data_IF_391161538980
#
_entry.id   IF_391161538980
#
_cell.length_a   1.000
_cell.length_b   1.000
_cell.length_c   1.000
_cell.angle_alpha   90.00
_cell.angle_beta   90.00
_cell.angle_gamma   90.00
#
_symmetry.space_group_name_H-M   'P 1'
#
loop_
_entity.id
_entity.type
_entity.pdbx_description
1 polymer ?
#
# COMPACT_ATOMS: atom_id res chain seq x y z
N UNK A 1 -28.91 -5.13 9.89
CA UNK A 1 -27.85 -5.53 9.27
C UNK A 1 -28.29 -6.40 8.45
N UNK A 2 -28.94 -6.04 7.19
CA UNK A 2 -28.99 -6.95 5.83
C UNK A 2 -27.89 -6.57 5.01
N UNK A 3 -27.04 -8.13 5.05
CA UNK A 3 -26.23 -8.26 4.62
C UNK A 3 -27.11 -9.20 3.30
N UNK A 4 -26.43 -8.10 2.03
CA UNK A 4 -26.76 -8.73 0.38
C UNK A 4 -25.85 -10.12 -0.08
N UNK A 5 -25.92 -10.82 0.42
CA UNK A 5 -25.12 -12.29 0.32
C UNK A 5 -26.03 -13.13 -1.22
N UNK A 6 -26.04 -12.08 -2.43
CA UNK A 6 -26.72 -12.72 -3.16
C UNK A 6 -25.69 -13.06 -4.62
N UNK A 7 -25.33 -14.36 -4.71
CA UNK A 7 -24.43 -14.51 -6.26
C UNK A 7 -25.83 -13.86 -7.22
N UNK A 8 -24.39 -13.95 -8.44
CA UNK A 8 -24.79 -13.71 -9.58
C UNK A 8 -25.92 -12.32 -8.86
N UNK A 9 -25.42 -10.93 -8.73
CA UNK A 9 -25.97 -9.89 -9.11
C UNK A 9 -26.41 -9.39 -10.50
N UNK A 10 -27.09 -9.39 -11.06
CA UNK A 10 -27.09 -8.38 -12.22
C UNK A 10 -27.95 -6.93 -12.44
N UNK A 11 -27.56 -6.20 -13.23
CA UNK A 11 -27.77 -4.62 -13.44
C UNK A 11 -29.52 -4.85 -12.97
N UNK A 12 -30.29 -5.30 -13.58
CA UNK A 12 -31.79 -4.85 -12.94
C UNK A 12 -31.64 -5.30 -11.49
N UNK A 13 -31.57 -6.51 -10.94
CA UNK A 13 -31.55 -6.53 -9.29
C UNK A 13 -30.73 -5.72 -8.75
N UNK A 14 -29.37 -5.01 -8.93
CA UNK A 14 -28.96 -3.78 -8.22
C UNK A 14 -29.99 -2.38 -8.95
N UNK A 15 -30.58 -2.19 -9.51
CA UNK A 15 -31.86 -1.46 -9.68
C UNK A 15 -32.85 -1.33 -8.55
N UNK A 16 -32.90 -2.63 -8.63
CA UNK A 16 -34.31 -3.31 -7.59
C UNK A 16 -33.98 -2.70 -6.02
N UNK A 17 -32.40 -3.13 -6.07
CA UNK A 17 -31.79 -2.55 -4.30
C UNK A 17 -31.96 -0.70 -4.69
N UNK A 18 -32.26 0.23 -5.48
CA UNK A 18 -31.97 1.37 -5.22
C UNK A 18 -33.36 1.82 -3.81
N UNK A 19 -32.11 2.65 -3.00
CA UNK A 19 -32.78 2.85 -1.70
C UNK A 19 -33.10 2.11 -0.54
N UNK A 20 -32.67 0.55 -0.69
CA UNK A 20 -32.51 -0.26 0.13
C UNK A 20 -32.07 0.35 1.65
N UNK A 21 -31.76 0.36 2.65
CA UNK A 21 -31.18 0.39 4.00
C UNK A 21 -30.07 -0.81 4.48
N UNK A 22 -29.37 -1.42 3.32
CA UNK A 22 -28.31 -2.30 3.08
C UNK A 22 -27.01 -1.62 3.73
N UNK A 23 -26.03 -1.90 4.61
CA UNK A 23 -24.76 -1.13 4.55
C UNK A 23 -23.76 -2.15 3.79
N UNK A 24 -23.92 -3.69 3.64
CA UNK A 24 -22.52 -4.04 2.97
C UNK A 24 -23.45 -4.96 1.68
N UNK A 25 -22.20 -4.54 0.71
CA UNK A 25 -22.62 -5.70 -0.71
C UNK A 25 -21.28 -6.16 -1.12
N UNK A 26 -21.53 -6.89 -1.17
CA UNK A 26 -20.43 -7.88 -1.88
C UNK A 26 -21.07 -8.39 -3.51
N UNK A 27 -19.89 -8.10 -4.31
CA UNK A 27 -20.25 -8.32 -5.90
C UNK A 27 -19.07 -9.20 -6.45
N UNK A 28 -18.01 -10.17 -5.71
CA UNK A 28 -17.09 -10.79 -6.35
C UNK A 28 -17.27 -11.71 -6.80
N UNK A 29 -18.92 -12.77 -6.18
CA UNK A 29 -19.00 -13.74 -6.96
C UNK A 29 -19.51 -13.55 -7.95
N UNK A 30 -20.20 -11.96 -8.56
CA UNK A 30 -20.93 -11.64 -9.89
C UNK A 30 -20.01 -11.18 -10.68
N UNK A 31 -19.00 -10.99 -10.34
CA UNK A 31 -17.80 -10.09 -11.26
C UNK A 31 -16.81 -11.49 -11.39
N UNK A 32 -16.54 -12.45 -10.58
CA UNK A 32 -15.61 -13.69 -11.20
C UNK A 32 -16.17 -14.19 -12.44
N UNK A 33 -15.20 -14.34 -13.24
CA UNK A 33 -14.92 -15.43 -14.71
C UNK A 33 -14.97 -16.13 -14.30
N UNK A 34 -16.05 -17.49 -14.12
CA UNK A 34 -16.22 -18.64 -14.18
C UNK A 34 -16.13 -18.53 -15.97
N UNK A 35 -15.06 -19.06 -17.01
CA UNK A 35 -15.14 -19.62 -18.62
C UNK A 35 -15.49 -18.12 -19.42
N UNK A 36 -15.51 -16.73 -18.71
CA UNK A 36 -15.47 -15.86 -19.71
C UNK A 36 -16.95 -15.27 -20.22
N UNK A 37 -18.12 -16.01 -19.33
CA UNK A 37 -19.91 -16.21 -19.62
C UNK A 37 -20.25 -15.28 -19.41
N UNK A 38 -20.21 -14.90 -18.31
CA UNK A 38 -21.06 -14.04 -17.40
C UNK A 38 -21.21 -13.00 -16.73
N UNK A 39 -20.06 -12.23 -17.56
CA UNK A 39 -20.67 -10.77 -17.60
C UNK A 39 -22.04 -10.57 -18.23
N UNK A 40 -22.83 -9.99 -17.91
CA UNK A 40 -24.05 -9.10 -18.38
C UNK A 40 -23.49 -8.51 -19.67
N UNK A 41 -23.84 -8.14 -20.80
CA UNK A 41 -23.67 -6.73 -21.70
C UNK A 41 -23.79 -5.83 -21.31
N UNK A 42 -23.94 -5.53 -19.90
CA UNK A 42 -24.12 -3.64 -19.08
C UNK A 42 -22.73 -4.03 -18.08
N UNK A 43 -21.97 -2.77 -17.78
CA UNK A 43 -21.08 -2.49 -16.57
C UNK A 43 -21.95 -2.05 -15.86
N UNK A 44 -22.29 -3.29 -14.27
CA UNK A 44 -23.30 -3.46 -13.36
C UNK A 44 -22.77 -2.06 -12.56
N UNK A 45 -21.39 -1.48 -12.99
CA UNK A 45 -21.01 -0.40 -11.84
C UNK A 45 -21.53 0.88 -12.43
N UNK A 46 -22.22 1.11 -12.91
CA UNK A 46 -23.05 2.34 -13.50
C UNK A 46 -24.14 2.59 -12.56
N UNK A 47 -24.86 1.60 -11.82
CA UNK A 47 -25.94 2.27 -10.55
C UNK A 47 -24.95 3.06 -9.19
N UNK A 48 -23.95 2.48 -9.63
CA UNK A 48 -22.96 3.62 -8.24
C UNK A 48 -23.03 4.47 -8.65
N UNK A 49 -22.50 5.06 -9.66
CA UNK A 49 -22.78 6.05 -10.26
C UNK A 49 -24.16 6.96 -10.02
N UNK A 50 -25.35 6.58 -9.47
CA UNK A 50 -26.73 7.21 -9.24
C UNK A 50 -26.91 7.97 -7.93
N UNK A 51 -26.80 9.19 -8.05
CA UNK A 51 -26.67 9.68 -6.68
C UNK A 51 -27.60 9.29 -5.46
N UNK A 52 -27.80 8.81 -5.08
CA UNK A 52 -29.11 8.32 -3.38
C UNK A 52 -29.58 6.92 -3.99
N UNK A 53 -28.71 6.17 -4.72
CA UNK A 53 -28.95 4.80 -4.62
C UNK A 53 -28.96 4.15 -3.55
N UNK A 54 -27.32 4.46 -3.24
CA UNK A 54 -26.45 3.28 -1.82
C UNK A 54 -26.25 4.37 -1.00
N UNK A 55 -26.85 5.30 -0.60
CA UNK A 55 -26.51 6.38 0.51
C UNK A 55 -26.05 5.54 1.88
N UNK A 56 -26.86 4.36 2.26
CA UNK A 56 -26.15 3.57 3.62
C UNK A 56 -25.47 2.60 3.37
N UNK A 57 -24.51 2.13 2.38
CA UNK A 57 -23.30 1.59 1.87
C UNK A 57 -22.03 1.80 2.50
N UNK A 58 -21.97 1.02 3.48
CA UNK A 58 -20.42 1.62 4.20
C UNK A 58 -19.13 0.42 3.89
N UNK A 59 -19.95 -1.06 3.25
CA UNK A 59 -18.96 -1.99 2.67
C UNK A 59 -19.09 -2.20 1.64
N UNK A 60 -18.35 -2.41 0.57
CA UNK A 60 -18.48 -2.80 -0.52
C UNK A 60 -17.28 -3.45 -0.88
N UNK A 61 -17.47 -5.01 -1.28
CA UNK A 61 -16.48 -5.94 -1.71
C UNK A 61 -16.32 -6.17 -3.31
N UNK A 62 -15.50 -6.38 -4.07
CA UNK A 62 -15.25 -7.07 -5.16
C UNK A 62 -14.70 -8.20 -5.12
N UNK A 63 -14.08 -8.84 -3.84
CA UNK A 63 -12.93 -9.80 -3.87
C UNK A 63 -12.94 -10.64 -5.06
N UNK A 64 -11.64 -11.54 -5.55
CA UNK A 64 -12.07 -12.09 -6.55
C UNK A 64 -12.65 -11.67 -7.80
N UNK A 65 -13.36 -10.70 -7.95
CA UNK A 65 -14.06 -10.27 -9.08
C UNK A 65 -13.24 -9.39 -10.03
N UNK A 66 -13.16 -9.31 -11.68
CA UNK A 66 -12.36 -9.09 -12.08
C UNK A 66 -12.46 -7.65 -13.31
N UNK A 67 -12.19 -6.68 -13.29
CA UNK A 67 -12.31 -5.44 -13.58
C UNK A 67 -11.71 -5.41 -14.99
N UNK A 68 -12.08 -4.74 -15.64
CA UNK A 68 -11.80 -5.04 -17.37
C UNK A 68 -10.89 -3.98 -17.65
N UNK A 69 -11.57 -2.73 -17.08
CA UNK A 69 -10.04 -1.56 -16.73
C UNK A 69 -10.19 -0.79 -15.75
N UNK A 70 -9.42 -0.35 -15.31
CA UNK A 70 -8.96 0.34 -14.07
C UNK A 70 -9.89 1.52 -13.92
N UNK A 71 -11.11 2.17 -14.98
CA UNK A 71 -11.70 2.99 -15.06
C UNK A 71 -12.97 3.16 -14.78
N UNK A 72 -13.09 1.85 -14.64
CA UNK A 72 -14.42 1.11 -14.20
C UNK A 72 -14.89 1.33 -12.68
N UNK A 73 -13.59 1.79 -11.73
CA UNK A 73 -13.26 2.27 -10.39
C UNK A 73 -13.72 3.77 -10.42
N UNK A 74 -14.32 4.33 -11.59
CA UNK A 74 -15.28 6.03 -11.49
C UNK A 74 -16.51 5.86 -10.98
N UNK A 75 -16.82 4.14 -10.91
CA UNK A 75 -18.52 4.16 -11.08
C UNK A 75 -19.19 4.72 -9.09
N UNK A 76 -17.77 3.96 -8.71
CA UNK A 76 -17.84 4.39 -7.14
C UNK A 76 -17.55 5.71 -6.02
N UNK A 77 -17.14 6.47 -6.80
CA UNK A 77 -16.85 7.56 -6.60
C UNK A 77 -17.97 8.14 -5.90
N UNK A 78 -19.21 8.03 -6.49
CA UNK A 78 -20.38 9.01 -5.43
C UNK A 78 -20.90 8.47 -3.81
N UNK A 79 -19.88 6.95 -3.60
CA UNK A 79 -20.25 6.32 -2.13
C UNK A 79 -19.56 7.06 -1.02
N UNK A 80 -19.48 7.67 -0.55
CA UNK A 80 -19.58 8.86 -0.13
C UNK A 80 -19.08 8.46 1.10
N UNK A 81 -19.56 7.28 1.73
CA UNK A 81 -20.12 6.70 2.87
C UNK A 81 -19.54 5.31 3.39
N UNK A 82 -18.64 5.18 2.28
CA UNK A 82 -18.27 3.75 2.38
C UNK A 82 -16.88 4.25 3.13
N UNK A 83 -16.71 3.06 4.69
CA UNK A 83 -15.85 3.29 5.51
C UNK A 83 -14.60 1.61 5.43
N UNK A 84 -15.32 0.41 4.00
CA UNK A 84 -14.61 -0.47 4.22
C UNK A 84 -14.67 -0.98 2.58
N UNK A 85 -13.44 -0.97 1.77
CA UNK A 85 -13.52 -1.55 0.13
C UNK A 85 -12.59 -2.40 -0.09
N UNK A 86 -12.91 -3.47 -0.19
CA UNK A 86 -12.30 -4.61 -0.42
C UNK A 86 -12.29 -4.82 -2.10
N UNK A 87 -10.92 -5.01 -2.64
CA UNK A 87 -10.71 -4.78 -4.24
C UNK A 87 -9.34 -5.82 -4.18
N UNK A 88 -9.49 -6.95 -3.19
CA UNK A 88 -8.44 -7.95 -3.15
C UNK A 88 -8.65 -8.98 -4.67
N UNK A 89 -7.32 -9.36 -4.99
CA UNK A 89 -7.31 -10.33 -6.25
C UNK A 89 -8.50 -9.66 -7.81
N UNK A 90 -8.47 -8.15 -8.27
CA UNK A 90 -9.61 -8.00 -8.52
C UNK A 90 -8.52 -7.20 -10.29
N UNK A 91 -7.63 -7.49 -10.24
CA UNK A 91 -6.59 -7.03 -11.42
C UNK A 91 -6.25 -6.04 -12.37
N UNK A 92 -6.35 -4.50 -10.74
CA UNK A 92 -6.60 -3.50 -11.55
C UNK A 92 -4.99 -2.83 -10.83
N UNK A 93 -4.64 -1.93 -11.53
CA UNK A 93 -3.37 -1.35 -11.65
C UNK A 93 -3.37 0.02 -10.68
N UNK A 94 -1.96 0.54 -10.87
CA UNK A 94 -2.29 2.17 -10.00
C UNK A 94 -3.41 3.12 -10.61
N UNK A 95 -3.82 3.02 -11.43
CA UNK A 95 -5.04 4.48 -11.87
C UNK A 95 -6.02 3.87 -10.93
N UNK A 96 -6.36 2.80 -11.10
CA UNK A 96 -7.38 2.14 -10.10
C UNK A 96 -7.47 2.67 -8.59
N UNK A 97 -6.03 2.49 -8.13
CA UNK A 97 -6.11 3.31 -6.40
C UNK A 97 -5.93 4.85 -7.04
N UNK A 98 -5.99 5.75 -7.96
CA UNK A 98 -6.17 6.94 -8.37
C UNK A 98 -7.77 7.05 -7.93
N UNK A 99 -8.37 6.33 -8.98
CA UNK A 99 -10.24 6.32 -9.35
C UNK A 99 -10.59 6.61 -7.79
N UNK A 100 -9.99 5.67 -7.13
CA UNK A 100 -10.74 5.75 -5.52
C UNK A 100 -10.80 6.16 -4.29
N UNK A 101 -9.34 7.47 -4.62
CA UNK A 101 -9.20 8.43 -4.03
C UNK A 101 -10.30 9.45 -3.61
N UNK A 102 -11.48 9.76 -4.57
CA UNK A 102 -12.34 10.23 -3.85
C UNK A 102 -12.97 10.08 -2.46
N UNK A 103 -12.92 8.62 -1.90
CA UNK A 103 -13.19 7.92 -0.60
C UNK A 103 -12.93 8.17 0.73
N UNK A 104 -11.21 8.83 0.14
CA UNK A 104 -10.50 8.79 1.53
C UNK A 104 -11.24 9.58 2.75
N UNK A 105 -11.94 10.43 2.34
CA UNK A 105 -12.30 11.35 3.82
C UNK A 105 -13.14 10.47 4.44
N UNK A 106 -13.83 9.10 4.60
CA UNK A 106 -15.07 8.27 4.91
C UNK A 106 -14.07 6.76 5.05
N UNK A 107 -13.08 6.11 4.15
CA UNK A 107 -12.46 4.89 4.03
C UNK A 107 -11.33 4.61 5.19
N UNK A 108 -11.96 3.51 5.67
CA UNK A 108 -11.15 2.98 7.41
C UNK A 108 -10.62 1.53 6.98
N UNK A 109 -10.99 0.70 5.90
CA UNK A 109 -9.95 -0.45 5.75
C UNK A 109 -10.13 -0.24 4.36
N UNK A 110 -8.91 -0.84 3.74
CA UNK A 110 -8.81 -0.91 2.62
C UNK A 110 -7.86 -2.04 2.04
N UNK A 111 -8.08 -2.80 1.13
CA UNK A 111 -7.99 -4.00 1.17
C UNK A 111 -7.23 -4.12 -0.81
N UNK A 112 -6.18 -3.68 -1.35
CA UNK A 112 -5.83 -3.91 -2.48
C UNK A 112 -4.88 -5.31 -2.57
N UNK A 113 -4.81 -6.96 -2.07
CA UNK A 113 -4.02 -7.62 -2.22
C UNK A 113 -4.25 -8.31 -3.50
N UNK A 114 -3.40 -8.88 -3.80
CA UNK A 114 -2.98 -9.35 -5.04
C UNK A 114 -3.38 -8.95 -5.96
N UNK A 115 -2.99 -7.75 -5.96
CA UNK A 115 -2.97 -6.99 -7.33
C UNK A 115 -1.66 -6.88 -7.80
N UNK A 116 -1.17 -7.53 -8.35
CA UNK A 116 0.72 -7.51 -8.95
C UNK A 116 0.85 -6.23 -9.45
N UNK A 117 0.04 -5.55 -10.30
CA UNK A 117 0.24 -3.99 -10.99
C UNK A 117 0.25 -3.07 -10.31
N UNK A 118 -0.53 -3.06 -9.38
CA UNK A 118 -0.10 -1.98 -8.23
C UNK A 118 0.88 -1.51 -7.36
N UNK A 119 2.34 -0.96 -7.86
CA UNK A 119 3.32 -0.66 -7.50
C UNK A 119 3.51 0.72 -6.68
N UNK A 120 5.15 0.87 -6.76
CA UNK A 120 5.37 2.22 -6.11
C UNK A 120 5.06 3.33 -6.68
N UNK A 121 4.30 3.47 -8.15
CA UNK A 121 3.49 4.57 -8.61
C UNK A 121 2.06 4.84 -7.47
N UNK A 122 1.46 4.25 -7.23
CA UNK A 122 0.13 4.04 -6.41
C UNK A 122 0.60 4.77 -5.02
N UNK A 123 1.55 4.87 -4.72
CA UNK A 123 2.05 5.53 -3.57
C UNK A 123 1.22 7.14 -2.91
N UNK A 124 1.54 7.83 -3.69
CA UNK A 124 1.22 9.09 -3.94
C UNK A 124 -0.55 9.32 -3.82
N UNK A 125 -1.30 8.54 -4.08
CA UNK A 125 -2.37 7.95 -3.67
C UNK A 125 -2.74 7.57 -2.57
N UNK A 126 -2.25 6.35 -2.30
CA UNK A 126 -2.59 5.95 -0.88
C UNK A 126 -1.95 6.45 0.45
N UNK A 127 -1.06 7.58 0.34
CA UNK A 127 -1.37 8.69 0.90
C UNK A 127 -2.39 9.54 1.31
N UNK A 128 -2.48 9.87 0.42
CA UNK A 128 -4.36 10.41 0.85
C UNK A 128 -4.92 9.99 1.64
N UNK A 129 -5.28 9.10 1.57
CA UNK A 129 -6.22 8.00 3.39
C UNK A 129 -5.87 8.25 4.02
N UNK A 130 -5.99 9.75 4.75
CA UNK A 130 -5.67 9.91 6.22
C UNK A 130 -6.15 9.14 6.83
N UNK A 131 -7.69 8.68 6.81
CA UNK A 131 -8.15 8.41 8.23
C UNK A 131 -8.39 6.58 8.07
N UNK A 132 -7.44 6.27 6.94
CA UNK A 132 -7.45 4.80 6.80
C UNK A 132 -6.50 4.09 8.26
N UNK A 133 -7.34 3.09 8.61
CA UNK A 133 -6.89 1.94 10.02
C UNK A 133 -5.92 0.76 9.26
N UNK A 134 -6.65 0.29 8.31
CA UNK A 134 -6.22 -0.96 7.59
C UNK A 134 -5.93 -1.17 6.50
N UNK A 135 -4.82 -1.13 5.61
CA UNK A 135 -4.16 -1.41 4.23
C UNK A 135 -3.80 -3.00 4.67
N UNK A 136 -4.50 -3.42 3.13
CA UNK A 136 -3.93 -4.48 2.48
C UNK A 136 -3.21 -4.19 1.61
N UNK A 137 -1.62 -4.25 1.11
CA UNK A 137 -1.35 -4.50 0.16
C UNK A 137 -0.31 -5.68 -0.09
N UNK A 138 -0.60 -6.52 0.59
CA UNK A 138 -0.47 -8.23 0.35
C UNK A 138 -0.14 -8.15 -1.19
N UNK A 139 1.15 -8.95 -1.82
CA UNK A 139 1.15 -9.46 -3.18
C UNK A 139 1.11 -8.54 -4.10
N UNK A 140 1.27 -7.50 -3.88
CA UNK A 140 1.08 -6.25 -4.89
C UNK A 140 2.45 -6.11 -5.60
N UNK A 141 3.02 -5.59 -6.44
CA UNK A 141 4.00 -4.87 -6.91
C UNK A 141 4.67 -3.99 -6.22
N UNK A 142 4.29 -3.32 -5.15
CA UNK A 142 5.18 -2.22 -3.73
C UNK A 142 6.40 -2.79 -3.70
N UNK A 143 7.35 -1.76 -3.63
CA UNK A 143 8.56 -2.38 -3.25
C UNK A 143 8.98 -1.30 -1.97
N UNK A 144 10.58 -1.68 -1.55
CA UNK A 144 11.06 -1.33 -0.62
C UNK A 144 10.79 0.64 -0.61
N UNK A 145 11.29 1.00 -1.35
CA UNK A 145 10.93 2.61 -1.97
C UNK A 145 9.53 2.83 -1.98
N UNK A 146 8.77 2.17 -2.46
CA UNK A 146 7.26 2.65 -2.12
C UNK A 146 7.13 2.84 -0.98
N UNK A 147 6.99 1.30 -0.14
CA UNK A 147 6.72 1.04 1.07
C UNK A 147 7.38 2.22 2.46
N UNK A 148 8.27 2.33 2.08
CA UNK A 148 9.56 3.88 2.94
C UNK A 148 9.28 5.42 2.56
N UNK A 149 8.39 5.67 1.80
CA UNK A 149 7.60 6.63 1.47
C UNK A 149 6.10 6.36 2.01
N UNK A 150 5.60 5.34 1.91
CA UNK A 150 4.61 5.27 2.51
C UNK A 150 4.56 5.69 4.15
N UNK A 151 5.52 4.84 4.93
CA UNK A 151 6.07 4.35 6.37
C UNK A 151 6.25 5.85 6.83
N UNK A 152 7.26 7.03 5.89
CA UNK A 152 7.54 8.08 6.13
C UNK A 152 6.38 9.02 6.55
N UNK A 153 5.27 8.95 5.64
CA UNK A 153 3.72 9.67 5.83
C UNK A 153 2.90 9.36 6.23
N UNK A 154 3.28 8.13 6.82
CA UNK A 154 1.83 7.98 8.00
C UNK A 154 2.28 7.88 8.93
N UNK A 155 4.15 8.66 9.50
CA UNK A 155 4.54 8.66 10.52
C UNK A 155 4.80 10.36 10.75
N UNK A 156 4.68 11.13 9.75
CA UNK A 156 4.56 12.44 9.80
C UNK A 156 3.36 12.49 10.01
N UNK A 157 2.32 11.65 9.83
CA UNK A 157 1.08 12.20 9.85
C UNK A 157 0.47 11.62 11.55
N UNK A 158 1.59 11.17 12.30
CA UNK A 158 1.05 10.70 13.56
C UNK A 158 0.04 9.46 13.58
N UNK A 159 0.20 8.79 12.50
CA UNK A 159 -0.96 7.96 12.71
C UNK A 159 -0.51 6.34 12.51
N UNK A 160 -1.32 5.57 13.57
CA UNK A 160 -1.10 4.17 13.73
C UNK A 160 -2.59 3.60 12.77
N UNK A 161 -1.66 2.64 12.11
CA UNK A 161 -1.90 1.64 10.69
C UNK A 161 -1.91 0.32 11.23
N UNK A 162 -2.78 -0.49 10.66
CA UNK A 162 -2.67 -2.05 10.79
C UNK A 162 -2.44 -1.95 9.16
N UNK A 163 -1.11 -2.72 8.83
CA UNK A 163 -0.68 -2.98 7.66
C UNK A 163 -0.03 -4.24 7.04
N UNK A 164 -0.69 -4.83 6.04
CA UNK A 164 0.36 -5.91 5.44
C UNK A 164 0.78 -6.19 4.07
N UNK A 165 2.06 -5.75 4.59
CA UNK A 165 2.88 -5.22 3.60
C UNK A 165 3.22 -6.30 2.40
N UNK A 166 3.96 -6.23 1.36
CA UNK A 166 4.00 -7.27 0.15
C UNK A 166 5.50 -8.44 1.05
N UNK A 167 5.03 -9.57 0.32
CA UNK A 167 6.07 -10.56 1.01
C UNK A 167 7.57 -10.11 0.59
N UNK A 168 8.27 -9.73 -0.11
CA UNK A 168 9.30 -9.49 -0.43
C UNK A 168 9.71 -8.13 0.32
N UNK A 169 9.01 -7.40 0.63
CA UNK A 169 9.32 -6.53 1.78
C UNK A 169 9.15 -6.73 3.14
N UNK A 170 8.64 -7.75 3.16
CA UNK A 170 8.17 -8.62 4.80
C UNK A 170 9.88 -9.39 5.09
N UNK A 171 10.64 -9.89 3.74
CA UNK A 171 11.64 -10.91 4.05
C UNK A 171 12.56 -9.72 4.11
N UNK A 172 12.87 -9.00 3.43
CA UNK A 172 13.62 -7.78 3.50
C UNK A 172 14.24 -6.96 4.87
N UNK A 173 12.91 -6.76 5.48
CA UNK A 173 12.85 -6.28 7.13
C UNK A 173 12.75 -7.39 8.22
N UNK A 174 12.88 -8.11 7.88
CA UNK A 174 13.21 -10.19 8.55
C UNK A 174 14.47 -10.18 8.79
N UNK A 175 15.06 -9.51 7.55
CA UNK A 175 17.01 -9.50 7.43
C UNK A 175 17.48 -8.43 7.25
N UNK A 176 17.16 -7.30 8.06
CA UNK A 176 17.63 -5.94 8.47
C UNK A 176 18.69 -6.47 8.78
N UNK A 177 18.77 -7.51 10.24
CA UNK A 177 20.66 -7.17 10.53
C UNK A 177 21.30 -8.05 9.48
N UNK A 178 21.15 -8.80 8.02
CA UNK A 178 21.90 -8.97 7.02
C UNK A 178 22.28 -7.91 6.68
N UNK A 179 21.36 -6.69 6.39
CA UNK A 179 21.90 -5.51 5.42
C UNK A 179 22.93 -4.64 5.33
N UNK A 180 22.86 -4.25 7.07
CA UNK A 180 23.97 -3.41 7.30
C UNK A 180 23.97 -3.19 9.02
N UNK A 181 24.90 -2.89 9.99
CA UNK A 181 24.61 -2.67 11.13
C UNK A 181 23.73 -2.03 11.56
N UNK A 182 23.05 -2.47 12.48
CA UNK A 182 21.40 -1.77 12.91
C UNK A 182 21.73 -0.96 14.26
N UNK A 183 22.82 -1.00 14.89
CA UNK A 183 22.95 -0.35 15.97
C UNK A 183 24.24 0.06 16.00
N UNK A 184 24.70 1.04 15.61
CA UNK A 184 26.11 1.67 15.62
C UNK A 184 26.17 2.22 16.93
N UNK A 185 27.60 1.76 17.28
CA UNK A 185 28.11 2.58 19.23
C UNK A 185 29.15 3.74 18.40
N UNK A 186 28.97 4.64 19.11
CA UNK A 186 30.64 5.21 19.27
C UNK A 186 31.91 4.63 19.14
N UNK A 187 32.76 4.72 18.49
CA UNK A 187 32.71 6.10 17.28
C UNK A 187 32.36 6.21 16.34
N UNK A 188 31.10 5.24 15.80
CA UNK A 188 30.40 4.85 14.71
C UNK A 188 29.12 6.32 14.73
N UNK A 189 28.92 6.65 13.56
CA UNK A 189 27.69 7.70 13.05
C UNK A 189 26.57 7.29 12.47
N UNK A 190 25.54 7.67 13.02
CA UNK A 190 23.86 7.30 12.39
C UNK A 190 23.76 9.02 11.14
N UNK A 191 23.74 10.06 11.87
CA UNK A 191 23.78 10.80 11.12
C UNK A 191 24.02 10.65 9.50
N UNK A 192 23.18 10.60 8.44
CA UNK A 192 23.91 10.60 7.60
C UNK A 192 24.36 12.21 6.52
N UNK A 193 23.81 13.37 7.41
CA UNK A 193 23.75 14.39 6.63
C UNK A 193 25.53 15.09 6.99
N UNK A 194 26.06 14.78 8.57
CA UNK A 194 27.66 14.59 8.55
C UNK A 194 28.57 13.61 7.46
N UNK A 195 28.49 13.28 6.78
CA UNK A 195 29.44 12.07 5.50
C UNK A 195 30.52 13.06 5.62
N UNK A 196 29.42 13.86 4.77
CA UNK A 196 30.36 14.98 3.65
C UNK A 196 31.60 15.51 4.24
N UNK A 197 31.75 15.74 5.76
CA UNK A 197 33.17 16.62 6.37
C UNK A 197 33.68 15.39 7.17
N UNK A 198 33.22 13.90 7.09
CA UNK A 198 34.53 12.76 7.65
C UNK A 198 35.36 12.78 7.04
N UNK A 199 36.61 12.40 7.69
CA UNK A 199 38.26 12.43 7.54
C UNK A 199 37.88 10.67 6.50
N UNK A 200 38.58 10.36 5.82
CA UNK A 200 38.78 9.11 4.89
C UNK A 200 38.95 8.54 6.17
N UNK A 201 39.61 8.31 7.53
CA UNK A 201 39.76 7.14 8.45
C UNK A 201 38.33 6.75 9.10
N UNK A 202 37.88 8.00 9.27
CA UNK A 202 36.64 7.89 10.09
C UNK A 202 35.58 7.23 8.91
N UNK A 203 35.72 7.56 7.86
CA UNK A 203 34.74 6.81 6.61
C UNK A 203 35.06 5.57 6.62
N UNK A 204 36.03 5.22 6.12
CA UNK A 204 36.37 3.41 6.31
C UNK A 204 36.27 2.56 7.80
N UNK A 205 36.38 3.31 9.07
CA UNK A 205 35.91 2.86 9.58
C UNK A 205 34.40 2.77 9.98
N UNK A 206 33.23 3.27 9.71
CA UNK A 206 32.31 3.83 9.54
C UNK A 206 31.87 2.18 8.27
N UNK A 207 32.37 2.19 7.30
CA UNK A 207 32.29 1.49 6.55
C UNK A 207 32.40 0.04 6.53
N UNK A 208 33.69 0.00 7.32
CA UNK A 208 33.83 -1.67 7.52
C UNK A 208 33.09 -2.23 8.82
N UNK A 209 32.41 -1.50 9.43
CA UNK A 209 31.39 -1.69 10.45
C UNK A 209 30.28 -2.19 9.90
N UNK A 210 29.68 -1.59 9.10
CA UNK A 210 28.69 -2.03 8.14
C UNK A 210 29.02 -3.06 7.36
N UNK A 211 30.40 -2.99 6.96
CA UNK A 211 31.16 -4.71 5.85
C UNK A 211 31.20 -6.07 6.26
N UNK A 212 31.34 -5.54 7.74
CA UNK A 212 30.88 -6.48 8.83
C UNK A 212 30.19 -7.67 9.13
N UNK A 213 28.58 -6.96 8.81
CA UNK A 213 27.44 -7.44 8.37
C UNK A 213 27.14 -8.22 7.21
N UNK A 214 27.41 -6.51 6.55
CA UNK A 214 27.24 -7.10 4.92
C UNK A 214 28.73 -6.88 3.77
N UNK A 215 28.91 -8.15 3.38
CA UNK A 215 30.04 -8.60 2.66
C UNK A 215 30.33 -7.72 1.32
N UNK A 216 29.06 -7.12 1.06
CA UNK A 216 29.31 -6.61 -0.35
C UNK A 216 29.53 -5.10 -0.21
N UNK A 217 29.66 -4.51 0.85
CA UNK A 217 29.96 -3.22 1.35
C UNK A 217 31.14 -2.90 0.91
N UNK A 218 31.50 -2.34 0.42
CA UNK A 218 33.10 -1.86 0.20
C UNK A 218 33.43 -0.56 1.10
N UNK A 219 34.37 -0.75 2.16
CA UNK A 219 34.63 0.30 2.59
C UNK A 219 36.54 1.00 2.15
N UNK A 220 36.93 0.39 1.04
CA UNK A 220 37.79 1.63 0.85
C UNK A 220 37.26 2.51 -0.44
N UNK A 221 38.01 2.86 -0.66
CA UNK A 221 37.71 4.49 -2.33
C UNK A 221 38.29 5.67 -1.81
N UNK A 222 38.00 6.72 -3.31
CA UNK A 222 38.13 7.84 -2.36
C UNK A 222 37.35 8.42 -1.39
N UNK A 223 37.71 9.58 -0.58
CA UNK A 223 37.10 10.01 0.47
C UNK A 223 35.41 10.39 -0.18
N UNK A 224 35.13 11.09 -1.65
CA UNK A 224 33.90 11.17 -1.96
C UNK A 224 33.12 10.19 -1.95
N UNK A 225 33.57 8.70 -2.69
CA UNK A 225 32.87 7.94 -2.89
C UNK A 225 32.56 7.32 -1.99
N UNK A 226 33.36 6.84 -0.61
CA UNK A 226 32.88 6.38 0.86
C UNK A 226 31.87 7.30 1.66
N UNK A 227 32.02 8.65 1.11
CA UNK A 227 31.18 9.37 1.92
C UNK A 227 29.50 9.04 1.36
N UNK A 228 29.59 8.80 0.31
CA UNK A 228 28.35 9.03 -0.66
C UNK A 228 27.60 7.34 -0.51
N UNK A 229 28.47 6.16 -0.07
CA UNK A 229 28.21 5.62 0.41
C UNK A 229 27.55 5.28 1.64
N UNK A 230 28.39 5.52 2.51
CA UNK A 230 28.08 5.46 4.08
C UNK A 230 26.70 6.70 4.12
N UNK A 231 26.57 7.44 3.55
CA UNK A 231 25.12 8.76 3.29
C UNK A 231 23.97 7.62 3.25
N UNK A 232 23.91 6.58 1.98
CA UNK A 232 23.03 5.99 1.34
C UNK A 232 22.83 5.07 2.25
N UNK A 233 23.47 4.68 2.62
CA UNK A 233 23.30 3.19 4.44
C UNK A 233 22.69 3.95 5.43
N UNK A 234 23.19 4.93 5.77
CA UNK A 234 22.48 5.59 7.02
C UNK A 234 21.54 5.83 6.51
N UNK A 235 21.07 6.79 5.30
CA UNK A 235 19.71 7.22 5.21
C UNK A 235 18.67 6.16 4.78
N UNK A 236 19.04 4.97 3.77
CA UNK A 236 18.79 3.68 3.45
C UNK A 236 17.80 3.05 5.60
N UNK A 237 18.80 2.99 5.77
CA UNK A 237 19.09 2.66 7.40
C UNK A 237 17.81 3.34 8.55
N UNK A 238 17.97 4.52 7.77
CA UNK A 238 16.93 5.63 8.73
C UNK A 238 15.13 5.40 8.35
N UNK A 239 14.99 4.80 6.94
CA UNK A 239 13.69 4.66 6.48
C UNK A 239 12.99 3.57 6.54
N UNK A 240 14.22 2.00 6.60
CA UNK A 240 13.70 1.02 7.52
C UNK A 240 13.20 1.02 8.21
N UNK A 241 14.32 1.54 9.76
CA UNK A 241 13.68 1.91 11.17
C UNK A 241 12.13 2.50 10.99
N UNK A 242 11.97 3.68 9.83
CA UNK A 242 10.36 3.81 10.26
C UNK A 242 9.44 2.88 9.85
N UNK A 243 9.93 2.34 8.73
CA UNK A 243 9.05 0.78 8.50
C UNK A 243 9.37 0.00 9.59
N UNK A 244 10.39 -0.68 9.99
CA UNK A 244 10.07 -1.09 11.12
C UNK A 244 9.02 -0.90 12.58
N UNK A 245 8.96 0.74 12.89
CA UNK A 245 8.02 1.21 13.76
C UNK A 245 7.10 1.18 13.55
N UNK A 246 6.30 1.69 11.75
CA UNK A 246 5.27 1.50 11.64
C UNK A 246 4.76 0.07 11.63
N UNK A 247 5.09 -1.24 11.34
CA UNK A 247 5.10 -2.41 11.46
C UNK A 247 4.47 -3.36 13.10
N UNK A 248 5.31 -2.20 14.10
CA UNK A 248 5.07 -2.11 15.42
C UNK A 248 3.68 -1.66 15.35
N UNK A 249 3.31 -0.64 15.08
CA UNK A 249 1.77 -0.02 15.87
C UNK A 249 2.51 1.06 16.69
N UNK A 250 3.81 1.46 16.52
CA UNK A 250 4.69 2.59 17.19
C UNK A 250 4.75 4.11 16.79
#
# INVERSE_FOLDING_TARGET
NVFVDSGFLNEDALVALQGAEFRQLDLGPTMHDENGLNLPRGNVMHVFSRPGWFKNLDCLSFAGGRFREDFDLVHIQSLQQIEKLVLASTGIGNEGVFHIVSLKHKLLHLDLSKNPKIDDDAIPALILFENLQYLSIFDTGVLMPGLRRLAVAIQEGGRIIDIEIPSICEAYIDNLDKQYLLQPAPPLITDAGICCVLSKAALSRNLAAHAAINSSIHFSGTRKEMAERLEKILETRKLDLVVQNMLAGE
#
